data_IF_363862165285
#
_entry.id   IF_363862165285
#
_cell.length_a   1.000
_cell.length_b   1.000
_cell.length_c   1.000
_cell.angle_alpha   90.00
_cell.angle_beta   90.00
_cell.angle_gamma   90.00
#
_symmetry.space_group_name_H-M   'P 1'
#
loop_
_entity.id
_entity.type
_entity.pdbx_description
1 polymer ?
#
# COMPACT_ATOMS: atom_id res chain seq x y z
N UNK A 1 -2.87 -29.81 -9.71
CA UNK A 1 -4.01 -29.54 -8.37
C UNK A 1 -4.65 -28.04 -8.53
N UNK A 2 -5.97 -27.65 -8.22
CA UNK A 2 -6.01 -26.53 -7.93
C UNK A 2 -5.26 -25.85 -6.14
N UNK A 3 -4.69 -25.37 -6.48
CA UNK A 3 -3.99 -24.45 -5.16
C UNK A 3 -4.84 -23.49 -4.63
N UNK A 4 -5.81 -24.43 -3.70
CA UNK A 4 -6.74 -23.30 -2.62
C UNK A 4 -6.08 -21.84 -2.67
N UNK A 5 -6.69 -20.92 -3.48
CA UNK A 5 -6.13 -19.34 -3.06
C UNK A 5 -7.25 -19.02 -2.15
N UNK A 6 -7.27 -18.83 -0.90
CA UNK A 6 -7.93 -18.40 0.05
C UNK A 6 -7.55 -16.56 -0.15
N UNK A 7 -8.38 -15.68 -0.36
CA UNK A 7 -8.19 -14.29 -0.25
C UNK A 7 -9.01 -13.88 0.76
N UNK A 8 -8.64 -13.32 1.71
CA UNK A 8 -9.72 -12.27 2.88
C UNK A 8 -9.37 -10.87 2.23
N UNK A 9 -10.30 -10.33 2.34
CA UNK A 9 -10.79 -8.96 2.37
C UNK A 9 -10.82 -8.33 3.87
N UNK A 10 -10.08 -7.63 4.57
CA UNK A 10 -10.10 -7.18 5.40
C UNK A 10 -10.40 -5.15 5.48
N UNK A 11 -11.27 -4.96 5.36
CA UNK A 11 -11.52 -3.01 5.85
C UNK A 11 -11.49 -2.62 7.27
N UNK A 12 -10.63 -2.13 7.65
CA UNK A 12 -10.36 -1.58 8.85
C UNK A 12 -11.63 -0.20 9.14
N UNK A 13 -12.20 -0.14 9.81
CA UNK A 13 -13.66 0.68 9.92
C UNK A 13 -12.81 2.22 10.09
N UNK A 14 -13.44 3.23 9.36
CA UNK A 14 -13.27 4.35 9.21
C UNK A 14 -12.12 4.75 7.93
N UNK A 15 -11.98 4.07 6.91
CA UNK A 15 -11.28 4.26 5.89
C UNK A 15 -12.20 4.66 4.44
N UNK A 16 -12.36 5.61 4.18
CA UNK A 16 -13.31 6.54 3.38
C UNK A 16 -12.28 5.95 1.82
N UNK A 17 -11.05 6.22 1.50
CA UNK A 17 -10.22 5.08 0.48
C UNK A 17 -10.35 4.08 0.31
N UNK A 18 -10.39 3.42 -0.85
CA UNK A 18 -10.54 2.00 -1.11
C UNK A 18 -9.15 1.30 -1.05
N UNK A 19 -9.10 1.07 0.06
CA UNK A 19 -7.79 0.09 0.75
C UNK A 19 -8.41 -1.28 0.05
N UNK A 20 -7.57 -2.30 -0.42
CA UNK A 20 -7.63 -3.73 -0.53
C UNK A 20 -6.65 -4.36 0.28
N UNK A 21 -7.03 -5.35 1.34
CA UNK A 21 -6.39 -6.19 2.51
C UNK A 21 -6.34 -7.62 1.43
N UNK A 22 -5.44 -7.68 0.92
CA UNK A 22 -5.16 -9.26 0.62
C UNK A 22 -4.41 -10.60 1.43
N UNK A 23 -4.92 -11.28 1.41
CA UNK A 23 -3.79 -12.37 2.45
C UNK A 23 -3.70 -13.69 0.85
N UNK A 24 -2.55 -13.91 0.65
CA UNK A 24 -2.34 -15.12 -0.45
C UNK A 24 -1.64 -16.40 0.25
N UNK A 25 -1.67 -17.05 0.34
CA UNK A 25 -0.56 -18.15 0.45
C UNK A 25 -0.27 -18.71 -1.03
N UNK A 26 1.06 -18.47 -1.22
CA UNK A 26 1.42 -19.07 -1.92
C UNK A 26 2.38 -20.24 -1.95
N UNK A 27 2.16 -21.16 -3.34
CA UNK A 27 2.95 -22.63 -2.67
C UNK A 27 4.36 -22.99 -2.25
N UNK A 28 4.97 -21.40 -2.04
CA UNK A 28 6.51 -21.33 -1.91
C UNK A 28 6.01 -21.25 0.16
N UNK A 29 4.95 -21.92 0.66
CA UNK A 29 5.12 -21.71 2.35
C UNK A 29 4.94 -20.09 2.65
N UNK A 30 4.61 -19.68 2.11
CA UNK A 30 4.59 -17.89 3.16
C UNK A 30 3.14 -17.71 2.68
N UNK A 31 2.82 -16.69 3.97
CA UNK A 31 1.48 -16.08 3.90
C UNK A 31 2.12 -14.67 3.87
N UNK A 32 1.66 -14.13 2.49
CA UNK A 32 1.06 -12.67 2.44
C UNK A 32 0.22 -11.54 3.22
N UNK A 33 0.97 -10.70 3.69
CA UNK A 33 -0.47 -9.75 4.25
C UNK A 33 0.11 -8.47 3.22
N UNK A 34 -1.31 -7.76 2.52
CA UNK A 34 -0.95 -7.08 1.53
C UNK A 34 -1.65 -5.72 1.46
N UNK A 35 -1.57 -4.63 1.62
CA UNK A 35 -2.55 -3.34 1.53
C UNK A 35 -1.67 -2.41 -0.25
N UNK A 36 -3.35 -2.32 -0.61
CA UNK A 36 -3.18 -1.47 -2.07
C UNK A 36 -4.26 -0.36 -1.79
N UNK A 37 -2.89 1.22 -2.18
CA UNK A 37 -3.53 2.36 -2.29
C UNK A 37 -4.00 2.54 -3.55
N UNK A 38 -4.71 3.28 -3.96
CA UNK A 38 -5.02 3.50 -5.61
C UNK A 38 -5.46 4.97 -5.61
N UNK A 39 -5.06 5.63 -6.32
CA UNK A 39 -5.17 6.94 -6.10
C UNK A 39 -6.64 7.19 -7.57
N UNK A 40 -7.76 7.45 -7.00
CA UNK A 40 -9.07 7.81 -7.25
C UNK A 40 -9.00 9.10 -8.07
N UNK A 41 -10.80 9.36 -8.57
CA UNK A 41 -11.40 10.68 -8.23
C UNK A 41 -10.90 12.23 -9.08
N UNK A 42 -11.34 12.95 -8.41
CA UNK A 42 -10.75 14.65 -8.99
C UNK A 42 -9.22 14.88 -8.45
N UNK A 43 -8.39 14.01 -7.71
CA UNK A 43 -7.70 13.59 -7.27
C UNK A 43 -6.00 13.38 -8.22
N UNK A 44 -6.96 12.18 -8.51
CA UNK A 44 -6.38 11.55 -10.16
C UNK A 44 -5.98 12.22 -11.52
N UNK A 45 -7.29 13.11 -11.61
CA UNK A 45 -7.26 13.87 -12.63
C UNK A 45 -6.00 14.97 -12.35
N UNK A 46 -5.89 16.22 -11.35
CA UNK A 46 -5.08 16.98 -10.75
C UNK A 46 -3.53 16.23 -10.89
N UNK A 47 -3.32 14.97 -10.75
CA UNK A 47 -2.33 15.12 -10.48
C UNK A 47 -1.41 14.07 -11.51
N UNK A 48 -2.09 13.90 -12.45
CA UNK A 48 -1.73 13.76 -14.24
C UNK A 48 -1.51 14.56 -15.18
N UNK A 49 -2.31 15.79 -14.06
CA UNK A 49 -2.16 17.41 -15.17
C UNK A 49 -0.61 17.86 -14.57
N UNK A 50 0.51 16.85 -13.69
CA UNK A 50 1.41 17.76 -12.94
C UNK A 50 2.51 17.13 -14.22
N UNK A 51 3.54 18.04 -14.37
CA UNK A 51 4.59 17.57 -14.84
C UNK A 51 5.42 16.23 -14.21
N UNK A 52 6.02 15.58 -14.77
CA UNK A 52 6.43 14.12 -14.57
C UNK A 52 7.36 14.57 -12.89
N UNK A 53 8.24 15.39 -12.84
CA UNK A 53 9.25 15.60 -11.79
C UNK A 53 8.19 16.07 -10.66
N UNK A 54 7.05 16.31 -10.73
CA UNK A 54 6.09 16.53 -9.48
C UNK A 54 5.59 15.28 -9.08
N UNK A 55 4.95 14.18 -10.04
CA UNK A 55 4.91 12.95 -9.67
C UNK A 55 6.15 12.25 -9.29
N UNK A 56 7.25 12.19 -9.76
CA UNK A 56 8.63 11.51 -9.22
C UNK A 56 8.69 12.09 -7.52
N UNK A 57 8.29 13.43 -7.21
CA UNK A 57 8.53 14.04 -5.99
C UNK A 57 7.67 13.41 -4.73
N UNK A 58 6.64 12.92 -5.46
CA UNK A 58 5.64 12.14 -4.75
C UNK A 58 5.99 10.43 -4.27
N UNK A 59 6.46 9.88 -5.36
CA UNK A 59 7.20 9.03 -5.48
C UNK A 59 8.24 8.72 -4.29
N UNK A 60 8.93 9.90 -4.30
CA UNK A 60 10.08 9.80 -3.59
C UNK A 60 10.08 10.34 -1.73
N UNK A 61 8.83 11.13 -2.09
CA UNK A 61 8.45 11.27 -0.59
C UNK A 61 7.59 9.80 0.15
N UNK A 62 7.31 9.58 -0.70
CA UNK A 62 6.60 7.91 -0.35
C UNK A 62 7.66 6.88 0.13
N UNK A 63 8.76 6.45 -0.80
CA UNK A 63 9.79 5.83 -0.43
C UNK A 63 10.87 5.98 0.24
N UNK A 64 10.14 6.75 1.42
CA UNK A 64 10.77 7.70 2.42
C UNK A 64 10.28 7.79 3.86
N UNK A 65 8.84 7.17 3.38
CA UNK A 65 7.71 7.12 4.75
C UNK A 65 8.18 6.13 5.63
N UNK A 66 8.07 6.27 7.05
CA UNK A 66 8.35 5.77 8.06
C UNK A 66 7.86 4.14 7.81
N UNK A 67 8.64 3.42 8.11
CA UNK A 67 8.23 1.79 8.07
C UNK A 67 8.27 1.37 7.05
N UNK A 68 8.37 1.84 5.53
CA UNK A 68 8.61 1.13 4.18
C UNK A 68 9.58 0.54 4.25
N UNK A 69 10.40 0.56 4.86
CA UNK A 69 11.89 0.15 4.48
C UNK A 69 11.56 -1.52 5.47
N UNK A 70 10.60 -0.94 6.21
CA UNK A 70 10.83 -2.34 6.78
C UNK A 70 9.74 -3.35 6.66
N UNK A 71 9.39 -3.08 5.20
CA UNK A 71 7.80 -4.10 4.34
C UNK A 71 9.06 -4.77 3.70
N UNK A 72 8.79 -6.35 3.55
CA UNK A 72 8.99 -7.18 2.63
C UNK A 72 8.39 -6.87 1.26
N UNK A 73 7.79 -6.24 1.03
CA UNK A 73 7.92 -5.83 -0.65
C UNK A 73 7.19 -4.18 -0.63
N UNK A 74 7.44 -3.26 -1.47
CA UNK A 74 7.13 -2.14 -1.62
C UNK A 74 7.09 -2.00 -2.95
N UNK A 75 5.95 -1.29 -4.05
CA UNK A 75 5.98 -0.88 -5.04
C UNK A 75 5.45 0.61 -5.17
N UNK A 76 5.35 1.46 -5.97
CA UNK A 76 4.65 3.12 -6.24
C UNK A 76 5.05 2.23 -7.84
N UNK A 77 3.57 2.12 -8.86
CA UNK A 77 3.39 2.20 -10.08
C UNK A 77 2.55 3.52 -10.45
N UNK A 78 2.75 4.10 -11.81
CA UNK A 78 2.68 5.12 -12.38
C UNK A 78 2.30 4.64 -13.96
N UNK A 79 1.17 4.55 -14.37
CA UNK A 79 0.96 3.76 -15.75
C UNK A 79 0.52 4.76 -16.51
N UNK A 80 0.80 6.50 -16.02
CA UNK A 80 0.32 7.33 -17.09
C UNK A 80 -1.27 7.64 -16.68
N UNK A 81 -1.74 6.51 -16.36
CA UNK A 81 -3.55 6.80 -15.70
C UNK A 81 -4.02 6.45 -14.20
N UNK A 82 -3.05 5.43 -13.62
CA UNK A 82 -3.21 5.10 -12.10
C UNK A 82 -1.84 5.43 -11.75
N UNK A 83 -1.81 6.15 -10.06
CA UNK A 83 -0.82 5.90 -9.60
C UNK A 83 -1.48 5.02 -8.25
N UNK A 84 -0.69 4.10 -8.18
CA UNK A 84 -0.87 3.05 -7.00
C UNK A 84 0.47 2.92 -6.22
N UNK A 85 0.09 2.26 -5.08
CA UNK A 85 1.38 2.22 -3.85
C UNK A 85 1.19 0.72 -3.15
N UNK A 86 1.85 -0.53 -3.21
CA UNK A 86 1.36 -1.56 -2.41
C UNK A 86 2.50 -2.31 -2.13
N UNK A 87 1.82 -2.41 -1.02
CA UNK A 87 2.60 -2.91 -0.02
C UNK A 87 2.39 -4.11 0.69
N UNK A 88 3.70 -4.97 1.12
CA UNK A 88 3.59 -6.62 1.47
C UNK A 88 4.39 -6.61 2.74
N UNK A 89 4.02 -7.51 3.69
CA UNK A 89 4.13 -7.84 5.05
C UNK A 89 4.47 -9.53 4.80
N UNK A 90 5.42 -10.01 4.34
CA UNK A 90 5.40 -11.93 4.28
C UNK A 90 5.90 -12.28 5.91
N UNK A 91 5.11 -13.36 5.93
CA UNK A 91 5.02 -14.90 7.51
C UNK A 91 5.48 -15.86 6.64
N UNK A 92 6.68 -16.86 6.91
CA UNK A 92 7.07 -18.07 6.95
C UNK A 92 6.05 -18.62 7.48
N UNK A 93 5.05 -19.80 6.70
CA UNK A 93 4.27 -20.90 6.90
C UNK A 93 4.70 -21.72 8.55
N UNK A 94 6.38 -22.06 8.60
CA UNK A 94 6.79 -22.63 9.95
C UNK A 94 6.76 -21.66 10.98
N UNK A 95 6.70 -20.68 10.58
CA UNK A 95 7.07 -19.36 11.73
C UNK A 95 5.72 -18.32 12.03
N UNK A 96 4.59 -19.11 11.38
CA UNK A 96 3.11 -18.50 11.32
C UNK A 96 2.49 -18.32 12.80
N UNK A 97 2.23 -17.78 13.74
CA UNK A 97 1.60 -17.45 14.83
C UNK A 97 0.80 -16.26 15.06
N UNK A 98 0.07 -16.00 16.37
CA UNK A 98 -0.61 -15.10 15.98
C UNK A 98 0.15 -13.18 16.44
N UNK A 99 1.02 -13.54 17.30
CA UNK A 99 1.74 -12.63 17.19
C UNK A 99 2.49 -12.07 16.26
N UNK A 100 2.92 -13.25 14.91
CA UNK A 100 3.75 -13.08 13.79
C UNK A 100 3.14 -12.59 12.64
N UNK A 101 1.38 -12.49 12.91
CA UNK A 101 0.39 -12.12 12.13
C UNK A 101 0.05 -10.31 12.88
N UNK A 102 -0.10 -10.20 13.33
CA UNK A 102 0.10 -8.87 14.36
C UNK A 102 0.83 -8.08 14.29
N UNK A 103 2.43 -8.58 13.99
CA UNK A 103 3.30 -7.84 13.27
C UNK A 103 3.57 -7.00 12.36
N UNK A 104 3.03 -8.52 11.32
CA UNK A 104 3.00 -8.29 10.05
C UNK A 104 1.76 -7.11 9.61
N UNK A 105 0.55 -7.14 10.13
CA UNK A 105 -0.13 -5.95 9.97
C UNK A 105 -0.36 -4.45 10.90
N UNK A 106 0.96 -4.75 11.97
CA UNK A 106 1.23 -3.27 12.80
C UNK A 106 2.41 -2.91 11.75
N UNK A 107 3.20 -3.36 11.21
CA UNK A 107 4.33 -2.49 9.97
C UNK A 107 3.32 -2.29 8.38
N UNK A 108 2.56 -3.29 7.97
CA UNK A 108 1.50 -2.44 7.37
C UNK A 108 0.71 -1.45 7.43
N UNK A 109 0.10 -1.45 8.76
CA UNK A 109 -0.61 0.29 9.07
C UNK A 109 -0.05 1.10 9.78
N UNK A 110 1.39 0.53 10.22
CA UNK A 110 2.08 2.04 10.40
C UNK A 110 2.53 2.96 8.67
N UNK A 111 3.32 2.06 7.99
CA UNK A 111 3.27 2.35 6.70
C UNK A 111 2.43 2.82 5.85
N UNK A 112 1.58 2.34 6.15
CA UNK A 112 0.39 2.84 4.96
C UNK A 112 -0.83 4.11 5.80
N UNK A 113 -0.47 4.71 7.21
CA UNK A 113 -0.99 5.71 7.83
C UNK A 113 0.50 6.58 7.59
N UNK A 114 1.78 6.14 7.27
CA UNK A 114 2.71 7.57 7.07
C UNK A 114 2.47 7.69 5.27
N UNK A 115 2.12 6.59 4.51
CA UNK A 115 1.99 7.00 3.15
C UNK A 115 0.44 7.83 3.37
N UNK A 116 -0.41 7.48 3.63
CA UNK A 116 -1.46 8.39 3.85
C UNK A 116 -1.39 9.85 4.00
N UNK A 117 -0.52 10.25 5.09
CA UNK A 117 -0.31 11.65 5.76
C UNK A 117 0.39 12.33 4.68
N UNK A 118 1.99 11.52 3.94
CA UNK A 118 2.28 12.57 2.85
C UNK A 118 1.54 12.81 1.82
N UNK A 119 0.90 11.63 1.49
CA UNK A 119 -0.29 11.41 0.30
C UNK A 119 -1.39 13.06 0.85
N UNK A 120 -1.78 12.73 1.66
CA UNK A 120 -3.10 13.97 2.09
C UNK A 120 -2.11 15.89 2.03
N UNK A 121 -1.26 15.59 2.43
CA UNK A 121 -0.69 16.79 2.64
C UNK A 121 -0.23 17.17 1.26
N UNK A 122 0.50 16.30 0.36
CA UNK A 122 0.68 16.65 -1.08
C UNK A 122 -0.65 17.03 -2.00
N UNK A 123 -1.64 16.23 -2.03
CA UNK A 123 -3.18 16.71 -2.48
C UNK A 123 -3.38 18.14 -1.73
N UNK A 124 -3.50 18.03 -1.02
CA UNK A 124 -4.07 20.05 -0.33
C UNK A 124 -2.95 20.98 -0.45
N UNK A 125 -1.81 20.45 -1.10
CA UNK A 125 -1.79 21.49 -1.81
C UNK A 125 -1.61 21.70 -2.92
N UNK A 126 -1.48 20.43 -4.27
CA UNK A 126 -2.09 19.87 -5.44
C UNK A 126 -3.27 20.79 -5.95
N UNK A 127 -4.31 21.08 -4.56
CA UNK A 127 -5.62 21.68 -4.64
C UNK A 127 -5.75 22.73 -4.38
N UNK A 128 -4.96 23.59 -3.37
CA UNK A 128 -4.85 25.33 -3.25
C UNK A 128 -4.46 25.90 -4.75
N UNK A 129 -3.58 24.99 -5.76
CA UNK A 129 -2.94 25.52 -6.74
C UNK A 129 -3.65 25.54 -7.98
#
# INVERSE_FOLDING_TARGET
MRDDEFRLFLRPPGIEAESEEVFKMKGSGVICCASGIILGGNRRTKFFQQMPEKRDELKEKISRATGVSDLDFFEVEDDGENFRVTLRAEIELQKFSDDAFVDAMNRLNESGGAIEDIWEEYFVELMKS
#
